data_IF_610515538391
#
_entry.id   IF_610515538391
#
_cell.length_a   1.000
_cell.length_b   1.000
_cell.length_c   1.000
_cell.angle_alpha   90.00
_cell.angle_beta   90.00
_cell.angle_gamma   90.00
#
_symmetry.space_group_name_H-M   'P 1'
#
loop_
_entity.id
_entity.type
_entity.pdbx_description
1 polymer ?
#
# COMPACT_ATOMS: atom_id res chain seq x y z
N UNK A 1 -18.71 14.10 7.78
CA UNK A 1 -17.56 14.32 6.84
C UNK A 1 -17.89 13.85 5.48
N UNK A 2 -17.51 14.91 4.83
CA UNK A 2 -18.00 15.19 3.26
C UNK A 2 -17.03 14.26 2.50
N UNK A 3 -18.00 13.01 2.12
CA UNK A 3 -16.63 12.15 1.28
C UNK A 3 -16.99 12.72 0.08
N UNK A 4 -15.80 12.52 -0.98
CA UNK A 4 -16.01 13.22 -2.75
C UNK A 4 -15.48 12.21 -3.56
N UNK A 5 -16.06 11.73 -4.47
CA UNK A 5 -15.91 10.67 -5.54
C UNK A 5 -15.81 12.07 -6.34
N UNK A 6 -16.18 11.17 -8.06
CA UNK A 6 -15.48 12.10 -9.13
C UNK A 6 -17.39 11.84 -10.22
N UNK A 7 -17.71 13.36 -10.88
CA UNK A 7 -18.85 13.15 -11.77
C UNK A 7 -17.96 13.41 -12.96
N UNK A 8 -18.94 13.04 -14.31
CA UNK A 8 -18.38 13.36 -15.63
C UNK A 8 -19.69 13.85 -16.68
N UNK A 9 -19.40 14.71 -17.56
CA UNK A 9 -20.15 14.95 -18.51
C UNK A 9 -19.95 15.31 -19.89
N UNK A 10 -19.94 14.43 -20.73
CA UNK A 10 -20.55 15.44 -22.59
C UNK A 10 -21.39 14.45 -23.65
N UNK A 11 -21.99 15.32 -23.93
CA UNK A 11 -23.36 15.18 -24.98
C UNK A 11 -23.21 13.76 -25.56
N UNK A 12 -23.55 13.12 -25.76
CA UNK A 12 -23.91 11.22 -25.82
C UNK A 12 -22.77 10.40 -24.41
N UNK A 13 -23.45 11.14 -23.06
CA UNK A 13 -22.74 10.73 -22.17
C UNK A 13 -22.57 9.58 -21.35
N UNK A 14 -21.16 9.09 -21.09
CA UNK A 14 -21.13 8.05 -20.76
C UNK A 14 -20.21 8.78 -19.51
N UNK A 15 -20.80 8.38 -18.35
CA UNK A 15 -19.96 8.85 -17.09
C UNK A 15 -19.84 7.93 -16.03
N UNK A 16 -18.64 7.98 -15.32
CA UNK A 16 -18.45 7.03 -14.07
C UNK A 16 -18.02 7.57 -12.95
N UNK A 17 -17.64 7.12 -11.97
CA UNK A 17 -16.76 7.39 -10.54
C UNK A 17 -15.51 7.29 -10.93
N UNK A 18 -14.66 8.22 -9.40
CA UNK A 18 -13.33 7.52 -9.15
C UNK A 18 -13.39 8.18 -7.88
N UNK A 19 -12.06 7.65 -7.13
CA UNK A 19 -11.79 8.67 -5.76
C UNK A 19 -10.39 8.74 -5.88
N UNK A 20 -10.16 9.72 -5.07
CA UNK A 20 -8.37 9.89 -4.49
C UNK A 20 -8.19 9.27 -3.49
N UNK A 21 -7.13 8.40 -3.63
CA UNK A 21 -6.07 6.91 -2.74
C UNK A 21 -4.63 7.77 -2.55
N UNK A 22 -4.63 7.87 -1.23
CA UNK A 22 -3.10 8.10 -0.80
C UNK A 22 -2.42 7.32 -1.27
N UNK A 23 -1.28 7.41 -2.04
CA UNK A 23 -0.71 6.29 -2.21
C UNK A 23 1.14 7.35 -1.75
N UNK A 24 1.36 6.76 -0.46
CA UNK A 24 2.58 6.97 -0.35
C UNK A 24 3.89 7.01 -1.40
N UNK A 25 4.78 8.28 -0.83
CA UNK A 25 5.84 8.13 -1.78
C UNK A 25 5.43 8.75 -2.90
N UNK A 26 4.67 8.91 -3.74
CA UNK A 26 3.97 9.87 -5.02
C UNK A 26 4.21 11.20 -4.58
N UNK A 27 4.67 11.97 -5.85
CA UNK A 27 4.00 13.53 -6.53
C UNK A 27 3.59 13.98 -6.97
N UNK A 28 2.20 12.94 -7.35
CA UNK A 28 0.86 12.44 -8.32
C UNK A 28 0.16 12.39 -7.28
N UNK A 29 -0.93 13.25 -7.48
CA UNK A 29 -2.34 12.75 -7.10
C UNK A 29 -3.26 11.41 -7.50
N UNK A 30 -3.47 10.62 -7.04
CA UNK A 30 -3.84 9.24 -7.71
C UNK A 30 -5.65 8.94 -7.34
N UNK A 31 -5.77 8.70 -8.40
CA UNK A 31 -7.54 8.40 -8.60
C UNK A 31 -7.77 7.44 -8.76
N UNK A 32 -8.48 6.46 -8.14
CA UNK A 32 -8.89 5.08 -8.59
C UNK A 32 -10.26 5.17 -9.17
N UNK A 33 -10.28 4.34 -10.04
CA UNK A 33 -11.81 3.88 -10.90
C UNK A 33 -11.70 2.61 -11.78
N UNK A 34 -13.15 2.07 -12.06
CA UNK A 34 -13.56 1.70 -12.36
C UNK A 34 -12.68 0.83 -14.39
N UNK A 35 -11.73 -0.11 -14.85
CA UNK A 35 -11.06 -0.25 -15.83
C UNK A 35 -12.16 0.61 -17.09
N UNK A 36 -13.62 -0.10 -17.06
CA UNK A 36 -14.48 -0.16 -18.13
C UNK A 36 -15.10 1.78 -18.14
N UNK A 37 -14.12 2.50 -17.37
CA UNK A 37 -14.60 4.29 -17.66
C UNK A 37 -13.10 4.54 -18.58
N UNK A 38 -12.38 3.90 -18.27
CA UNK A 38 -10.99 4.42 -19.29
C UNK A 38 -10.86 3.72 -20.42
N UNK A 39 -11.38 2.59 -20.54
CA UNK A 39 -11.92 2.19 -21.85
C UNK A 39 -12.74 1.46 -22.45
N UNK A 40 -13.22 1.03 -23.43
CA UNK A 40 -14.38 0.54 -24.06
C UNK A 40 -14.30 -1.14 -24.15
N UNK A 41 -15.29 -2.08 -24.51
CA UNK A 41 -15.77 -3.50 -24.64
C UNK A 41 -14.72 -4.24 -25.73
N UNK A 42 -14.34 -2.47 -26.57
CA UNK A 42 -13.60 -3.63 -27.87
C UNK A 42 -12.05 -3.22 -27.60
N UNK A 43 -11.89 -2.62 -26.33
CA UNK A 43 -10.21 -2.31 -26.20
C UNK A 43 -9.58 -1.23 -26.74
N UNK A 44 -11.05 -0.05 -27.07
CA UNK A 44 -10.59 1.46 -27.13
C UNK A 44 -10.28 2.33 -26.10
N UNK A 45 -9.42 2.93 -25.60
CA UNK A 45 -9.19 3.82 -24.48
C UNK A 45 -10.54 5.08 -25.25
N UNK A 46 -11.09 5.52 -23.56
CA UNK A 46 -11.84 6.68 -23.56
C UNK A 46 -11.19 8.00 -24.09
N UNK A 47 -11.75 8.93 -25.24
CA UNK A 47 -11.41 9.86 -25.24
C UNK A 47 -12.09 11.49 -24.58
N UNK A 48 -11.33 12.26 -24.86
CA UNK A 48 -12.34 13.54 -24.16
C UNK A 48 -12.45 13.19 -22.75
N UNK A 49 -11.73 12.81 -21.53
CA UNK A 49 -11.54 12.44 -20.69
C UNK A 49 -11.86 13.55 -19.39
N UNK A 50 -12.70 14.04 -18.85
CA UNK A 50 -12.37 15.36 -17.87
C UNK A 50 -12.62 14.96 -16.72
N UNK A 51 -12.06 15.30 -15.45
CA UNK A 51 -12.16 14.63 -14.31
C UNK A 51 -13.01 15.80 -13.12
N UNK A 52 -14.23 15.61 -12.61
CA UNK A 52 -14.67 16.52 -11.72
C UNK A 52 -14.46 16.30 -10.40
N UNK A 53 -14.38 17.30 -9.43
CA UNK A 53 -14.28 17.00 -7.81
C UNK A 53 -15.58 18.57 -7.14
N UNK A 54 -15.97 18.12 -6.30
CA UNK A 54 -16.95 19.19 -5.37
C UNK A 54 -15.92 20.60 -5.46
N UNK A 55 -14.65 20.29 -4.93
CA UNK A 55 -13.47 21.76 -4.79
C UNK A 55 -13.25 22.89 -5.66
N UNK A 56 -13.66 21.82 -7.25
CA UNK A 56 -13.35 22.52 -8.64
C UNK A 56 -14.53 24.45 -8.50
N UNK A 57 -14.89 23.92 -7.79
CA UNK A 57 -16.20 25.39 -7.85
C UNK A 57 -17.11 24.94 -9.01
N UNK A 58 -18.36 25.93 -9.42
CA UNK A 58 -19.23 25.69 -10.42
C UNK A 58 -18.62 26.26 -11.74
N UNK A 59 -17.61 27.02 -11.92
CA UNK A 59 -17.39 27.86 -13.11
C UNK A 59 -15.91 26.71 -13.60
N UNK A 60 -15.58 25.85 -13.26
CA UNK A 60 -14.23 24.87 -13.91
C UNK A 60 -15.05 24.33 -14.82
N UNK A 61 -14.64 23.38 -16.10
CA UNK A 61 -14.95 22.88 -17.16
C UNK A 61 -14.69 21.10 -16.34
N UNK A 62 -14.32 20.75 -14.90
CA UNK A 62 -13.71 19.63 -15.10
C UNK A 62 -11.68 19.65 -15.40
N UNK A 63 -10.96 18.87 -15.27
CA UNK A 63 -9.40 18.79 -15.48
C UNK A 63 -9.43 18.14 -16.74
N UNK A 64 -8.73 18.18 -17.76
CA UNK A 64 -8.43 16.92 -18.95
C UNK A 64 -7.52 16.07 -18.33
N UNK A 65 -7.75 14.47 -18.62
CA UNK A 65 -7.13 13.67 -18.59
C UNK A 65 -6.45 13.35 -19.74
N UNK A 66 -5.16 13.11 -19.94
CA UNK A 66 -4.68 12.88 -21.37
C UNK A 66 -4.50 10.96 -21.13
N UNK A 67 -4.67 10.28 -22.10
CA UNK A 67 -4.29 8.97 -22.38
C UNK A 67 -2.88 8.42 -21.20
N UNK A 68 -1.85 9.07 -21.78
CA UNK A 68 -1.15 9.45 -20.97
C UNK A 68 -0.72 9.22 -19.49
N UNK A 69 -1.92 9.36 -18.78
CA UNK A 69 -1.82 9.49 -17.37
C UNK A 69 -2.67 8.71 -16.83
N UNK A 70 -3.38 7.66 -18.09
CA UNK A 70 -4.35 7.14 -17.24
C UNK A 70 -3.66 5.38 -17.50
N UNK A 71 -4.00 4.53 -16.56
CA UNK A 71 -3.40 3.06 -16.99
C UNK A 71 -4.75 2.08 -16.34
N UNK A 72 -5.06 1.01 -17.01
CA UNK A 72 -6.06 0.18 -16.95
C UNK A 72 -5.11 -1.48 -16.44
N UNK A 73 -5.81 -2.03 -16.13
CA UNK A 73 -5.14 -3.38 -15.48
C UNK A 73 -5.19 -4.33 -16.94
N UNK A 74 -4.01 -4.89 -16.81
CA UNK A 74 -3.18 -5.40 -17.50
C UNK A 74 -4.18 -6.55 -18.11
N UNK A 75 -4.71 -7.23 -17.33
CA UNK A 75 -5.49 -8.62 -17.42
C UNK A 75 -7.69 -7.79 -18.44
N UNK A 76 -7.34 -6.81 -18.08
CA UNK A 76 -9.23 -6.30 -18.17
C UNK A 76 -8.69 -5.69 -19.82
N UNK A 77 -7.39 -4.97 -19.60
CA UNK A 77 -7.29 -4.36 -21.04
C UNK A 77 -6.87 -5.56 -22.30
N UNK A 78 -6.67 -6.28 -21.77
CA UNK A 78 -6.44 -7.84 -22.88
C UNK A 78 -8.01 -8.43 -23.67
N UNK A 79 -9.13 -7.87 -22.27
CA UNK A 79 -10.61 -8.95 -22.18
C UNK A 79 -11.60 -8.55 -21.29
N UNK A 80 -11.37 -6.74 -21.97
CA UNK A 80 -12.63 -5.95 -21.58
C UNK A 80 -14.38 -6.14 -21.57
N UNK A 81 -14.35 -7.45 -20.68
CA UNK A 81 -15.56 -7.71 -20.49
C UNK A 81 -16.23 -8.29 -18.92
N UNK A 82 -16.97 -8.85 -19.05
CA UNK A 82 -17.64 -9.37 -17.53
C UNK A 82 -17.08 -10.43 -17.07
N UNK A 83 -16.19 -11.34 -17.96
CA UNK A 83 -15.63 -12.73 -17.30
C UNK A 83 -14.18 -11.75 -16.76
N UNK A 84 -13.45 -10.64 -16.72
CA UNK A 84 -12.33 -9.52 -16.35
C UNK A 84 -13.29 -8.86 -15.57
N UNK A 85 -14.34 -8.88 -15.22
CA UNK A 85 -14.68 -8.10 -13.47
C UNK A 85 -13.91 -7.98 -12.64
N UNK A 86 -13.40 -8.99 -12.23
CA UNK A 86 -12.26 -9.25 -11.04
C UNK A 86 -11.57 -7.95 -11.40
N UNK A 87 -10.96 -7.71 -12.51
CA UNK A 87 -9.77 -6.87 -12.69
C UNK A 87 -10.13 -5.82 -13.62
N UNK A 88 -11.46 -5.22 -13.21
CA UNK A 88 -11.83 -3.94 -14.01
C UNK A 88 -11.75 -2.56 -13.38
N UNK A 89 -10.27 -2.50 -13.41
CA UNK A 89 -10.04 -1.09 -12.31
C UNK A 89 -8.89 -0.94 -13.62
N UNK A 90 -8.77 0.71 -13.31
CA UNK A 90 -7.44 1.16 -13.51
C UNK A 90 -7.34 2.70 -12.72
N UNK A 91 -6.38 3.42 -13.14
CA UNK A 91 -5.81 4.56 -12.65
C UNK A 91 -6.24 6.27 -13.29
N UNK A 92 -6.23 7.07 -12.61
CA UNK A 92 -5.84 8.47 -13.23
C UNK A 92 -4.75 9.20 -12.35
N UNK A 93 -3.75 9.51 -12.85
CA UNK A 93 -2.98 10.52 -11.97
C UNK A 93 -2.42 11.88 -12.59
N UNK A 94 -3.03 12.56 -11.84
CA UNK A 94 -2.94 14.02 -11.57
C UNK A 94 -1.65 14.58 -10.87
N UNK A 95 -0.87 15.58 -11.68
CA UNK A 95 0.16 15.88 -10.69
C UNK A 95 -0.52 17.33 -9.57
N UNK A 96 0.04 16.85 -8.30
CA UNK A 96 -0.19 17.53 -7.18
C UNK A 96 -0.36 19.17 -7.39
N UNK A 97 0.44 19.63 -7.86
CA UNK A 97 0.55 20.93 -9.11
C UNK A 97 -0.13 21.59 -10.01
N UNK A 98 -1.18 20.73 -10.48
CA UNK A 98 -1.94 20.77 -10.87
C UNK A 98 -2.76 22.31 -11.04
N UNK A 99 -3.48 22.73 -11.92
CA UNK A 99 -4.26 23.95 -11.74
C UNK A 99 -5.59 23.86 -12.46
N UNK A 100 -6.65 23.31 -12.03
CA UNK A 100 -7.03 23.37 -10.35
C UNK A 100 -6.19 22.10 -9.93
N UNK A 101 -5.68 22.74 -8.76
CA UNK A 101 -5.55 21.54 -8.02
C UNK A 101 -5.94 20.45 -6.96
N UNK A 102 -5.77 18.71 -7.00
CA UNK A 102 -6.30 17.81 -6.68
C UNK A 102 -6.55 18.27 -5.07
N UNK A 103 -7.91 17.85 -4.51
CA UNK A 103 -8.59 17.56 -2.99
C UNK A 103 -7.02 17.05 -2.25
N UNK A 104 -7.08 18.31 -1.03
CA UNK A 104 -6.61 17.46 0.04
C UNK A 104 -6.91 16.41 0.52
N UNK A 105 -7.60 15.78 0.02
CA UNK A 105 -8.73 14.88 0.82
C UNK A 105 -8.43 13.29 0.37
N UNK A 106 -8.02 12.56 0.22
CA UNK A 106 -8.21 11.05 -0.50
C UNK A 106 -8.42 9.69 0.85
N UNK A 107 -9.03 8.65 0.19
CA UNK A 107 -9.12 7.35 0.93
C UNK A 107 -7.46 7.00 0.87
N UNK A 108 -7.82 5.94 2.22
CA UNK A 108 -6.59 5.19 2.69
C UNK A 108 -6.62 3.81 2.15
N UNK A 109 -5.93 3.15 2.28
CA UNK A 109 -5.97 1.87 1.84
C UNK A 109 -5.16 0.84 2.85
N UNK A 110 -5.89 -0.53 3.18
CA UNK A 110 -4.85 -1.56 4.19
C UNK A 110 -4.71 -2.49 3.17
N UNK A 111 -3.66 -3.54 3.10
CA UNK A 111 -3.57 -4.23 2.55
C UNK A 111 -3.71 -5.62 3.20
N UNK A 112 -3.58 -5.40 4.60
CA UNK A 112 -4.09 -6.58 5.67
C UNK A 112 -5.33 -7.23 5.63
N UNK A 113 -6.82 -5.91 5.10
CA UNK A 113 -8.29 -6.15 4.97
C UNK A 113 -8.19 -6.72 3.98
N UNK A 114 -7.20 -7.03 2.81
CA UNK A 114 -7.27 -7.68 1.57
C UNK A 114 -7.37 -9.07 1.84
N UNK A 115 -6.18 -9.34 2.79
CA UNK A 115 -6.26 -11.05 3.43
C UNK A 115 -7.08 -11.83 4.25
N UNK A 116 -7.78 -11.06 4.53
CA UNK A 116 -8.98 -10.92 5.32
C UNK A 116 -9.99 -12.27 4.32
N UNK A 117 -10.52 -13.31 5.11
CA UNK A 117 -11.80 -14.14 4.69
C UNK A 117 -13.21 -13.34 4.90
N UNK A 118 -12.88 -12.36 5.92
CA UNK A 118 -14.34 -12.02 6.24
C UNK A 118 -14.26 -10.66 6.69
N UNK A 119 -14.67 -9.58 6.04
CA UNK A 119 -14.85 -8.00 5.90
C UNK A 119 -16.31 -7.78 7.39
N UNK A 120 -15.56 -7.48 8.56
CA UNK A 120 -16.69 -7.16 9.50
C UNK A 120 -16.68 -5.44 9.35
N UNK A 121 -17.65 -5.14 9.60
CA UNK A 121 -18.06 -3.50 9.58
C UNK A 121 -19.11 -3.03 8.70
N UNK A 122 -19.21 -1.97 8.46
CA UNK A 122 -20.49 -0.98 7.62
C UNK A 122 -19.88 -0.91 6.30
N UNK A 123 -20.25 -1.61 5.15
CA UNK A 123 -19.92 -1.18 4.04
C UNK A 123 -20.70 0.07 3.40
N UNK A 124 -19.85 0.63 3.02
CA UNK A 124 -20.55 2.09 2.43
C UNK A 124 -19.95 2.16 0.76
N UNK A 125 -20.88 2.90 0.72
CA UNK A 125 -20.83 3.30 -1.09
C UNK A 125 -20.61 4.72 -1.04
N UNK A 126 -19.48 5.38 -1.40
CA UNK A 126 -19.57 6.83 -1.69
C UNK A 126 -19.62 7.00 -3.72
N UNK A 127 -20.84 7.61 -3.97
CA UNK A 127 -20.64 7.53 -5.29
C UNK A 127 -21.55 8.88 -5.62
N UNK A 128 -21.34 9.47 -7.13
CA UNK A 128 -21.48 10.46 -7.42
C UNK A 128 -22.85 10.18 -8.49
N UNK A 129 -24.23 10.17 -8.33
CA UNK A 129 -25.34 9.65 -9.63
C UNK A 129 -25.20 10.47 -10.61
N UNK A 130 -25.20 9.58 -12.01
CA UNK A 130 -25.43 10.53 -13.08
C UNK A 130 -26.28 11.74 -12.99
N UNK A 131 -27.43 12.03 -12.78
CA UNK A 131 -28.20 12.80 -12.13
C UNK A 131 -27.63 14.06 -11.29
N UNK A 132 -26.44 13.89 -10.92
CA UNK A 132 -26.12 14.95 -10.00
C UNK A 132 -25.32 15.86 -10.61
N UNK A 133 -25.68 17.17 -10.04
CA UNK A 133 -25.21 18.54 -10.84
C UNK A 133 -23.73 18.89 -10.29
N UNK A 134 -23.20 19.63 -10.88
CA UNK A 134 -21.92 20.56 -10.54
C UNK A 134 -21.72 20.84 -8.96
N UNK A 135 -21.23 20.53 -8.26
CA UNK A 135 -20.81 20.77 -6.79
C UNK A 135 -22.04 20.54 -5.42
N UNK A 136 -23.18 19.30 -6.05
CA UNK A 136 -23.38 18.64 -5.53
C UNK A 136 -22.46 17.49 -4.73
N UNK A 137 -23.02 17.26 -3.22
CA UNK A 137 -22.01 16.34 -2.76
C UNK A 137 -22.33 14.83 -3.34
N UNK A 138 -21.25 13.72 -2.62
CA UNK A 138 -21.91 12.40 -3.58
C UNK A 138 -22.85 12.00 -2.39
N UNK A 139 -23.38 10.98 -2.72
CA UNK A 139 -24.02 10.38 -2.23
C UNK A 139 -23.22 9.11 -1.36
N UNK A 140 -24.32 8.64 -0.06
CA UNK A 140 -23.43 7.61 0.07
C UNK A 140 -24.64 6.38 0.67
N UNK A 141 -24.05 5.15 -0.01
CA UNK A 141 -25.08 4.09 0.30
C UNK A 141 -24.74 3.12 1.69
N UNK A 142 -25.28 2.56 2.45
CA UNK A 142 -24.59 1.92 3.33
C UNK A 142 -25.28 0.05 3.12
N UNK A 143 -24.79 -0.13 3.93
CA UNK A 143 -25.02 -1.98 3.61
C UNK A 143 -24.47 -2.82 4.32
N UNK A 144 -23.52 -4.45 3.70
CA UNK A 144 -23.00 -5.13 4.42
C UNK A 144 -22.05 -6.02 3.37
N UNK A 145 -21.22 -6.40 4.04
CA UNK A 145 -20.47 -7.06 2.84
C UNK A 145 -21.40 -8.51 2.95
N UNK A 146 -20.73 -9.30 1.73
CA UNK A 146 -21.36 -10.26 1.78
C UNK A 146 -19.73 -11.36 2.56
N UNK A 147 -20.33 -12.44 3.67
CA UNK A 147 -19.55 -12.97 4.14
C UNK A 147 -20.06 -14.91 4.19
N UNK A 148 -18.73 -15.97 3.99
CA UNK A 148 -17.85 -15.46 3.43
C UNK A 148 -17.34 -14.75 2.11
N UNK A 149 -15.65 -14.31 2.34
CA UNK A 149 -15.54 -13.27 1.28
C UNK A 149 -15.55 -14.65 -0.24
N UNK A 150 -16.41 -15.01 -1.30
CA UNK A 150 -16.37 -16.29 -2.25
C UNK A 150 -15.41 -16.32 -3.28
N UNK A 151 -14.58 -15.34 -3.66
CA UNK A 151 -13.63 -14.82 -4.57
C UNK A 151 -12.45 -13.81 -4.22
N UNK A 152 -11.40 -14.23 -4.15
CA UNK A 152 -10.21 -13.26 -3.15
C UNK A 152 -10.31 -11.73 -3.95
N UNK A 153 -10.23 -11.56 -5.13
CA UNK A 153 -10.17 -10.51 -5.58
C UNK A 153 -11.56 -9.79 -6.12
N UNK A 154 -12.79 -10.16 -5.71
CA UNK A 154 -13.56 -9.51 -5.79
C UNK A 154 -14.36 -9.30 -4.41
N UNK A 155 -14.83 -7.82 -4.06
CA UNK A 155 -16.05 -7.90 -3.05
C UNK A 155 -17.73 -7.80 -3.74
N UNK A 156 -18.28 -8.82 -2.80
CA UNK A 156 -19.86 -8.73 -3.25
C UNK A 156 -20.32 -8.22 -1.59
N UNK A 157 -21.29 -6.96 -1.87
CA UNK A 157 -22.24 -6.25 -0.62
C UNK A 157 -23.52 -6.01 -1.12
N UNK A 158 -24.39 -6.28 0.05
CA UNK A 158 -25.84 -5.91 -0.06
C UNK A 158 -25.85 -4.44 0.21
N UNK A 159 -25.74 -3.81 -1.18
CA UNK A 159 -26.21 -2.44 -1.21
C UNK A 159 -26.41 -1.81 -1.89
N UNK A 160 -27.53 -0.85 -1.77
CA UNK A 160 -28.51 -0.13 -3.03
C UNK A 160 -27.59 0.53 -4.34
N UNK A 161 -27.39 0.25 -5.26
CA UNK A 161 -26.43 1.00 -6.11
C UNK A 161 -27.60 1.56 -7.38
N UNK A 162 -27.72 2.23 -7.64
CA UNK A 162 -27.77 2.81 -9.31
C UNK A 162 -26.93 2.70 -10.35
N UNK A 163 -27.52 2.52 -11.81
CA UNK A 163 -26.72 2.41 -12.67
C UNK A 163 -25.89 3.68 -13.01
N UNK A 164 -24.73 3.97 -13.23
CA UNK A 164 -23.86 5.05 -13.27
C UNK A 164 -22.46 5.42 -11.98
N UNK A 165 -22.89 4.35 -10.77
CA UNK A 165 -22.07 4.44 -10.52
C UNK A 165 -20.72 3.69 -10.20
N UNK A 166 -20.10 2.98 -11.22
CA UNK A 166 -19.14 2.27 -11.38
C UNK A 166 -17.89 3.11 -11.45
N UNK A 167 -16.83 2.62 -10.14
CA UNK A 167 -15.58 3.37 -10.34
C UNK A 167 -15.86 4.07 -8.56
N UNK A 168 -17.13 3.46 -8.34
CA UNK A 168 -17.00 4.49 -6.82
C UNK A 168 -16.05 3.80 -5.88
N UNK A 169 -15.99 4.46 -4.86
CA UNK A 169 -14.84 3.88 -3.84
C UNK A 169 -16.40 3.15 -2.69
N UNK A 170 -15.59 1.18 -2.41
CA UNK A 170 -15.81 0.91 -1.22
C UNK A 170 -15.02 1.23 -0.49
N UNK A 171 -16.17 1.05 1.12
CA UNK A 171 -14.93 1.41 1.96
C UNK A 171 -15.59 0.91 3.35
N UNK A 172 -15.04 0.86 4.13
CA UNK A 172 -15.25 0.77 6.29
C UNK A 172 -14.01 1.58 6.84
N UNK A 173 -14.79 1.69 8.12
CA UNK A 173 -13.98 2.41 9.02
C UNK A 173 -12.92 1.12 9.26
N UNK A 174 -11.45 1.51 9.38
CA UNK A 174 -10.26 0.72 10.33
C UNK A 174 -9.51 1.97 10.70
N UNK A 175 -8.87 1.41 11.73
CA UNK A 175 -8.22 2.55 12.94
C UNK A 175 -8.66 3.96 13.04
N UNK A 176 -9.99 3.71 13.01
CA UNK A 176 -10.60 5.30 13.11
C UNK A 176 -10.73 5.87 11.80
N UNK A 177 -10.30 5.51 10.83
CA UNK A 177 -10.37 6.29 9.20
C UNK A 177 -11.04 5.55 8.13
N UNK A 178 -11.34 6.11 7.17
CA UNK A 178 -12.36 5.45 6.34
C UNK A 178 -11.36 5.20 5.12
N UNK A 179 -11.28 3.60 4.99
CA UNK A 179 -10.42 2.82 3.79
C UNK A 179 -10.80 1.87 3.02
N UNK A 180 -10.47 2.75 2.03
CA UNK A 180 -11.28 2.23 0.66
C UNK A 180 -10.67 0.62 0.75
N UNK A 181 -11.79 -0.14 0.26
CA UNK A 181 -11.79 -2.09 0.17
C UNK A 181 -11.92 -2.66 -1.05
N UNK A 182 -13.02 -1.63 -2.01
CA UNK A 182 -13.00 -1.96 -3.47
C UNK A 182 -13.31 -0.90 -4.34
N UNK A 183 -13.00 -1.14 -5.58
CA UNK A 183 -14.09 -0.20 -6.91
C UNK A 183 -14.88 -0.60 -7.02
N UNK A 184 -16.07 0.16 -6.69
CA UNK A 184 -17.42 -0.58 -7.46
C UNK A 184 -17.62 -0.52 -9.08
N UNK A 185 -17.54 -1.76 -9.45
CA UNK A 185 -17.41 -1.73 -10.95
C UNK A 185 -19.03 -2.46 -11.54
N UNK A 186 -19.79 -3.56 -11.00
CA UNK A 186 -20.58 -4.23 -11.60
C UNK A 186 -22.12 -4.32 -10.07
N UNK A 187 -23.30 -4.25 -11.23
CA UNK A 187 -24.58 -4.95 -10.06
C UNK A 187 -24.55 -6.21 -9.89
N UNK A 188 -25.69 -6.87 -9.09
CA UNK A 188 -25.54 -8.21 -9.03
C UNK A 188 -25.69 -8.92 -9.85
N UNK A 189 -24.72 -10.13 -10.17
CA UNK A 189 -25.04 -11.31 -11.12
C UNK A 189 -26.14 -11.45 -11.70
N UNK A 190 -27.59 -11.75 -10.56
CA UNK A 190 -28.47 -12.21 -10.44
C UNK A 190 -29.37 -11.26 -9.44
N UNK A 191 -30.48 -10.82 -10.34
CA UNK A 191 -31.78 -10.15 -9.21
C UNK A 191 -32.12 -10.79 -8.00
N UNK A 192 -31.58 -10.71 -7.38
CA UNK A 192 -31.86 -11.66 -6.15
C UNK A 192 -31.70 -11.13 -5.01
N UNK A 193 -32.62 -10.89 -3.84
CA UNK A 193 -31.94 -10.25 -2.68
C UNK A 193 -30.18 -11.05 -1.68
N UNK A 194 -30.20 -11.87 -2.29
CA UNK A 194 -29.25 -12.60 -2.37
C UNK A 194 -27.64 -12.67 -2.69
N UNK A 195 -27.87 -11.67 -3.69
CA UNK A 195 -26.92 -11.27 -4.87
C UNK A 195 -26.30 -9.77 -4.14
N UNK A 196 -25.32 -9.50 -3.86
CA UNK A 196 -24.97 -7.91 -3.71
C UNK A 196 -24.42 -7.21 -4.85
N UNK A 197 -24.18 -6.54 -5.40
CA UNK A 197 -23.43 -5.00 -5.97
C UNK A 197 -21.81 -5.91 -5.98
N UNK A 198 -20.93 -5.72 -6.94
CA UNK A 198 -19.93 -6.14 -6.90
C UNK A 198 -18.63 -5.23 -6.84
N UNK A 199 -17.52 -5.06 -6.66
CA UNK A 199 -16.33 -4.34 -6.77
C UNK A 199 -14.99 -4.97 -6.67
N UNK A 200 -13.99 -4.35 -8.06
CA UNK A 200 -12.43 -5.66 -7.56
C UNK A 200 -12.11 -4.94 -6.19
N UNK A 201 -11.74 -5.77 -5.45
CA UNK A 201 -11.16 -5.71 -4.31
C UNK A 201 -9.74 -5.11 -4.32
N UNK A 202 -9.19 -4.13 -3.38
CA UNK A 202 -8.58 -3.35 -2.93
C UNK A 202 -7.01 -4.31 -2.84
N UNK A 203 -6.51 -5.36 -3.32
CA UNK A 203 -5.73 -5.96 -2.79
C UNK A 203 -3.90 -6.12 -3.23
N UNK A 204 -3.67 -6.82 -2.67
CA UNK A 204 -2.01 -7.22 -3.32
C UNK A 204 -1.77 -7.38 -4.55
N UNK A 205 -2.94 -8.17 -5.34
CA UNK A 205 -2.59 -8.46 -7.01
C UNK A 205 -2.98 -6.62 -7.14
N UNK A 206 -4.41 -6.08 -7.32
CA UNK A 206 -4.23 -4.83 -7.73
C UNK A 206 -3.45 -3.77 -7.59
N UNK A 207 -2.61 -4.03 -5.82
CA UNK A 207 -1.75 -2.59 -5.68
C UNK A 207 -0.70 -2.84 -6.11
N UNK A 208 -0.03 -4.51 -6.40
CA UNK A 208 0.68 -4.11 -6.81
C UNK A 208 1.24 -3.49 -8.36
N UNK A 209 0.07 -4.04 -9.09
CA UNK A 209 0.25 -3.50 -10.32
C UNK A 209 -0.09 -1.88 -10.49
N UNK A 210 -0.73 -1.11 -9.64
CA UNK A 210 -0.79 -0.15 -9.69
C UNK A 210 0.19 0.91 -8.82
N UNK A 211 1.35 -0.39 -8.17
CA UNK A 211 2.60 0.22 -7.46
C UNK A 211 3.73 0.75 -8.45
N UNK A 212 3.42 -0.63 -9.26
CA UNK A 212 4.50 -0.79 -10.64
C UNK A 212 4.08 0.83 -11.05
N UNK A 213 3.36 1.11 -12.02
CA UNK A 213 2.25 2.27 -12.67
C UNK A 213 3.06 3.47 -11.82
N UNK A 214 3.07 3.74 -10.71
CA UNK A 214 3.69 4.79 -10.22
C UNK A 214 4.75 4.60 -9.41
N UNK A 215 5.59 3.81 -9.68
CA UNK A 215 7.14 3.29 -9.31
C UNK A 215 7.40 3.83 -7.77
N UNK A 216 6.54 3.47 -6.84
CA UNK A 216 6.39 3.52 -5.34
C UNK A 216 6.85 1.84 -5.43
N UNK A 217 6.31 0.78 -6.06
CA UNK A 217 6.96 -0.58 -5.51
C UNK A 217 8.07 -0.91 -6.12
N UNK A 218 9.24 -0.87 -5.35
CA UNK A 218 10.60 -1.27 -5.43
C UNK A 218 11.00 -3.07 -5.52
N UNK A 219 11.46 -3.46 -6.36
CA UNK A 219 11.81 -4.85 -6.30
C UNK A 219 13.01 -5.57 -6.03
N UNK A 220 14.16 -4.82 -5.76
CA UNK A 220 15.32 -5.04 -5.69
C UNK A 220 16.04 -4.48 -4.69
N UNK A 221 15.52 -4.28 -3.20
CA UNK A 221 16.15 -2.93 -2.34
C UNK A 221 16.97 -4.23 -1.22
N UNK A 222 18.18 -3.49 -0.97
CA UNK A 222 18.60 -3.45 -0.15
C UNK A 222 18.70 -3.07 1.45
N UNK A 223 18.52 -3.76 2.83
CA UNK A 223 18.16 -3.56 4.07
C UNK A 223 19.61 -3.25 4.60
N UNK A 224 20.60 -2.16 4.06
CA UNK A 224 21.62 -2.41 4.82
C UNK A 224 22.20 -1.73 6.24
N UNK A 225 22.67 -1.75 6.95
CA UNK A 225 23.14 -0.69 8.31
C UNK A 225 23.88 0.29 8.31
N UNK A 226 23.96 1.39 8.81
CA UNK A 226 24.41 2.53 8.39
C UNK A 226 25.11 2.60 10.32
N UNK A 227 26.40 3.41 9.99
CA UNK A 227 26.74 4.08 11.44
C UNK A 227 26.07 5.06 11.80
N UNK A 228 25.97 5.14 13.22
CA UNK A 228 25.22 6.28 13.94
C UNK A 228 25.78 7.16 14.07
N UNK A 229 27.26 7.63 14.07
CA UNK A 229 28.28 8.32 14.13
C UNK A 229 29.56 8.73 12.99
N UNK A 230 29.30 10.08 12.59
CA UNK A 230 30.71 10.07 11.67
C UNK A 230 32.06 9.24 12.45
N UNK A 231 31.97 9.46 13.32
CA UNK A 231 33.80 8.53 14.00
C UNK A 231 33.14 7.17 14.48
N UNK A 232 32.54 6.52 13.59
CA UNK A 232 32.46 5.00 13.90
C UNK A 232 33.21 4.72 12.56
N UNK A 233 33.92 3.41 12.42
CA UNK A 233 34.81 3.34 10.87
C UNK A 233 33.15 2.54 10.54
N UNK A 234 33.18 3.20 9.21
CA UNK A 234 32.94 2.28 7.95
C UNK A 234 33.44 1.25 7.77
N UNK A 235 32.24 0.43 7.45
CA UNK A 235 32.89 -1.06 7.40
C UNK A 235 33.24 -1.03 5.36
N UNK A 236 34.08 -1.71 5.38
CA UNK A 236 34.64 -1.92 4.14
C UNK A 236 33.98 -2.53 3.43
N UNK A 237 33.01 -3.73 3.49
CA UNK A 237 32.00 -3.85 3.13
C UNK A 237 30.67 -3.87 3.64
N UNK A 238 29.54 -3.67 2.85
CA UNK A 238 28.13 -3.22 3.87
C UNK A 238 27.57 -4.50 4.49
N UNK A 239 27.08 -3.94 5.53
CA UNK A 239 26.29 -4.56 6.72
C UNK A 239 24.73 -4.95 5.92
N UNK A 240 24.54 -6.72 5.73
CA UNK A 240 23.04 -6.15 5.06
C UNK A 240 22.16 -7.67 6.20
N UNK A 241 20.83 -7.28 5.99
CA UNK A 241 20.04 -8.14 6.54
C UNK A 241 19.61 -9.41 5.69
N UNK A 242 20.25 -10.74 5.48
CA UNK A 242 19.67 -11.78 4.60
C UNK A 242 18.69 -12.96 5.73
N UNK A 243 18.11 -13.58 5.05
CA UNK A 243 17.72 -15.02 5.70
C UNK A 243 18.59 -16.18 5.48
N UNK A 244 18.70 -16.98 7.24
CA UNK A 244 19.08 -17.54 7.72
C UNK A 244 18.87 -19.06 7.31
N UNK A 245 18.43 -20.13 6.08
CA UNK A 245 18.27 -21.33 6.34
C UNK A 245 18.42 -22.27 7.38
N UNK A 246 19.49 -21.85 8.38
CA UNK A 246 20.06 -23.10 9.32
C UNK A 246 18.48 -22.81 10.61
N UNK A 247 18.78 -20.97 10.47
CA UNK A 247 18.08 -20.60 12.29
C UNK A 247 16.73 -20.83 11.50
N UNK A 248 15.88 -20.78 10.57
CA UNK A 248 15.38 -20.16 10.16
C UNK A 248 14.70 -18.49 10.43
N UNK A 249 15.62 -17.89 10.54
CA UNK A 249 15.43 -16.19 10.95
C UNK A 249 16.16 -15.34 9.83
N UNK A 250 16.02 -14.08 10.35
CA UNK A 250 16.54 -13.42 9.32
C UNK A 250 17.96 -12.56 10.43
N UNK A 251 18.83 -12.57 9.91
CA UNK A 251 20.49 -12.21 9.98
C UNK A 251 21.24 -10.95 10.11
N UNK A 252 22.02 -10.77 9.94
CA UNK A 252 22.76 -9.59 10.12
C UNK A 252 24.16 -9.94 9.76
N UNK A 253 24.65 -9.78 7.93
CA UNK A 253 26.01 -10.17 7.77
C UNK A 253 26.64 -9.19 7.12
N UNK A 254 28.07 -9.34 6.82
CA UNK A 254 28.67 -8.29 6.17
C UNK A 254 29.14 -9.17 4.79
N UNK A 255 28.37 -8.23 3.88
CA UNK A 255 28.25 -8.86 1.92
C UNK A 255 29.77 -8.82 1.40
N UNK A 256 30.15 -9.70 0.68
CA UNK A 256 31.08 -9.61 0.02
C UNK A 256 30.88 -8.31 -1.10
N UNK A 257 31.69 -7.33 -1.60
CA UNK A 257 31.33 -6.51 -2.57
C UNK A 257 31.83 -6.74 -4.30
N UNK A 258 31.91 -8.56 -4.44
CA UNK A 258 32.17 -8.83 -5.86
C UNK A 258 31.11 -10.17 -6.00
N UNK A 259 30.33 -10.62 -5.49
CA UNK A 259 28.79 -10.43 -5.89
C UNK A 259 27.90 -11.05 -4.42
N UNK A 260 27.18 -10.41 -4.55
CA UNK A 260 25.70 -10.86 -3.81
C UNK A 260 25.64 -12.42 -4.86
N UNK A 261 24.86 -12.97 -3.52
CA UNK A 261 23.16 -13.70 -3.98
C UNK A 261 22.76 -13.38 -4.01
N UNK A 262 22.16 -12.20 -4.88
CA UNK A 262 21.72 -10.69 -4.96
C UNK A 262 20.09 -11.67 -4.26
N UNK A 263 19.80 -13.00 -4.48
CA UNK A 263 18.44 -13.13 -3.74
C UNK A 263 18.16 -13.28 -2.18
N UNK A 264 19.28 -13.30 -1.60
CA UNK A 264 18.86 -13.48 0.16
C UNK A 264 19.05 -12.01 0.70
N UNK A 265 19.67 -11.24 -0.10
CA UNK A 265 20.04 -9.78 0.90
C UNK A 265 18.93 -8.79 0.16
N UNK A 266 17.89 -9.35 -1.32
CA UNK A 266 17.02 -7.96 -1.90
C UNK A 266 15.66 -8.29 -1.45
N UNK A 267 15.13 -7.64 -1.24
CA UNK A 267 14.05 -7.52 -0.81
C UNK A 267 12.88 -6.55 -1.39
N UNK A 268 11.72 -6.79 -1.60
CA UNK A 268 10.23 -5.89 -2.52
C UNK A 268 10.19 -4.98 -1.07
N UNK A 269 10.51 -4.18 -1.95
CA UNK A 269 9.41 -2.91 -0.17
C UNK A 269 8.52 -2.26 -1.18
N UNK A 270 7.40 -2.22 -0.46
CA UNK A 270 5.95 -1.61 -1.09
C UNK A 270 4.89 -0.93 0.02
N UNK A 271 4.32 0.11 -0.47
CA UNK A 271 2.91 0.72 0.61
C UNK A 271 2.13 -0.19 1.29
N UNK A 272 1.78 -0.68 2.48
CA UNK A 272 1.05 -1.88 2.81
C UNK A 272 -0.17 -1.30 3.30
N UNK A 273 -0.08 -0.27 4.13
CA UNK A 273 -1.04 0.36 4.25
C UNK A 273 -0.62 2.09 4.31
N UNK A 274 -1.69 2.64 4.31
CA UNK A 274 -2.12 4.34 4.00
C UNK A 274 -3.20 4.97 4.88
N UNK A 275 -3.08 5.76 5.86
CA UNK A 275 -4.19 6.49 6.16
C UNK A 275 -5.05 7.04 5.46
N UNK A 276 -6.23 7.46 5.51
CA UNK A 276 -6.87 8.43 4.91
C UNK A 276 -6.32 10.41 4.93
N UNK A 277 -6.01 10.75 4.12
CA UNK A 277 -5.76 12.09 3.90
C UNK A 277 -7.15 12.93 4.63
N UNK A 278 -6.32 13.48 5.72
CA UNK A 278 -7.87 14.10 6.49
C UNK A 278 -6.84 15.56 6.73
N UNK A 279 -7.92 16.84 6.73
CA UNK A 279 -7.07 18.37 6.55
C UNK A 279 -5.95 18.18 8.10
N UNK A 280 -5.20 18.65 7.90
CA UNK A 280 -4.32 18.80 8.99
C UNK A 280 -4.04 17.75 9.87
N UNK A 281 -3.57 16.55 9.26
CA UNK A 281 -2.84 15.68 9.90
C UNK A 281 -2.23 14.62 8.69
N UNK A 282 -0.57 14.32 8.88
CA UNK A 282 0.07 13.46 8.32
C UNK A 282 -0.71 12.38 8.26
N UNK A 283 -1.12 11.82 7.09
CA UNK A 283 -1.41 9.93 7.34
C UNK A 283 -0.61 9.59 7.78
N UNK A 284 -0.72 8.11 8.19
CA UNK A 284 -0.07 7.08 8.97
C UNK A 284 0.68 6.51 7.65
N UNK A 285 1.22 5.66 7.70
CA UNK A 285 1.41 5.11 6.45
C UNK A 285 2.56 4.15 6.96
N UNK A 286 2.92 2.70 6.30
CA UNK A 286 3.24 1.59 6.61
C UNK A 286 3.95 1.01 5.23
N UNK A 287 4.93 0.67 5.18
CA UNK A 287 6.17 0.02 4.11
C UNK A 287 6.27 -1.33 4.56
N UNK A 288 5.65 -2.39 4.20
CA UNK A 288 6.50 -3.69 4.20
C UNK A 288 7.73 -4.58 3.04
N UNK A 289 8.17 -5.28 3.75
CA UNK A 289 8.59 -5.79 3.27
C UNK A 289 8.76 -7.14 2.69
N UNK A 290 9.41 -7.90 1.77
CA UNK A 290 9.09 -9.40 1.48
C UNK A 290 10.11 -9.89 0.21
N UNK A 291 10.14 -11.52 0.41
CA UNK A 291 10.32 -11.83 -0.33
C UNK A 291 9.89 -12.62 -1.34
N UNK A 292 9.85 -12.72 -2.42
CA UNK A 292 9.34 -13.75 -3.59
C UNK A 292 9.52 -15.61 -2.56
N UNK A 293 8.59 -16.00 -2.19
CA UNK A 293 8.58 -17.49 -1.45
C UNK A 293 8.91 -18.61 -2.47
N UNK A 294 9.98 -18.48 -2.58
CA UNK A 294 10.75 -20.09 -3.07
C UNK A 294 10.74 -21.08 -2.92
N UNK A 295 9.82 -21.89 -1.96
CA UNK A 295 9.76 -23.09 -1.45
C UNK A 295 8.58 -23.93 -2.60
N UNK A 296 8.74 -24.66 -2.87
CA UNK A 296 8.97 -25.80 -3.67
C UNK A 296 7.16 -25.55 -4.09
N UNK A 297 6.27 -25.31 -2.70
CA UNK A 297 4.45 -25.82 -2.61
C UNK A 297 3.98 -24.00 -2.48
N UNK A 298 5.14 -23.10 -3.04
CA UNK A 298 4.18 -21.77 -2.90
C UNK A 298 3.95 -21.28 -3.85
N UNK A 299 3.18 -20.10 -4.27
CA UNK A 299 2.43 -19.80 -5.34
C UNK A 299 3.25 -19.01 -6.04
N UNK A 300 3.34 -18.39 -7.20
CA UNK A 300 4.35 -17.89 -8.34
C UNK A 300 4.45 -16.72 -8.00
N UNK A 301 3.57 -16.02 -7.61
CA UNK A 301 4.05 -14.79 -6.64
C UNK A 301 3.32 -14.54 -4.96
N UNK A 302 3.79 -15.91 -4.64
CA UNK A 302 3.56 -15.53 -2.82
C UNK A 302 4.63 -15.14 -2.41
N UNK A 303 4.40 -14.42 -1.01
CA UNK A 303 5.59 -13.65 -0.81
C UNK A 303 5.22 -13.65 0.90
N UNK A 304 6.86 -13.86 1.41
CA UNK A 304 7.43 -14.08 2.59
C UNK A 304 7.44 -12.76 2.97
N UNK A 305 6.78 -12.21 3.94
CA UNK A 305 6.95 -11.01 4.92
C UNK A 305 8.11 -10.77 6.02
N UNK A 306 8.81 -9.66 5.65
CA UNK A 306 10.07 -9.53 6.80
C UNK A 306 8.77 -9.30 8.32
N UNK A 307 9.09 -9.90 9.35
CA UNK A 307 7.99 -9.85 10.44
C UNK A 307 8.54 -9.54 11.74
N UNK A 308 8.72 -8.96 12.53
CA UNK A 308 9.28 -8.34 13.72
C UNK A 308 8.75 -8.83 14.82
N UNK A 309 9.65 -9.64 15.79
CA UNK A 309 8.95 -10.65 17.06
C UNK A 309 10.23 -9.94 18.49
N UNK A 310 9.21 -8.80 19.00
CA UNK A 310 9.75 -7.92 19.83
C UNK A 310 9.77 -9.62 21.28
N UNK A 311 8.46 -10.03 21.57
CA UNK A 311 9.17 -10.86 22.78
C UNK A 311 10.42 -12.30 22.32
N UNK A 312 10.56 -12.28 21.46
CA UNK A 312 11.59 -13.35 21.17
C UNK A 312 12.60 -12.35 20.02
N UNK A 313 13.08 -11.50 20.25
CA UNK A 313 14.07 -10.88 20.16
C UNK A 313 14.62 -11.13 18.64
N UNK A 314 13.03 -11.14 17.30
CA UNK A 314 14.10 -11.77 16.35
C UNK A 314 13.05 -11.60 15.40
N UNK A 315 13.82 -11.45 14.42
CA UNK A 315 13.25 -10.93 12.42
C UNK A 315 12.56 -12.80 12.24
N UNK A 316 11.80 -12.95 11.45
CA UNK A 316 11.05 -13.64 10.78
C UNK A 316 10.39 -13.70 9.46
N UNK A 317 10.52 -14.90 8.57
CA UNK A 317 9.41 -14.17 7.60
C UNK A 317 7.88 -15.39 7.81
N UNK A 318 6.87 -14.04 8.04
CA UNK A 318 5.30 -14.42 8.15
C UNK A 318 5.42 -14.46 6.45
N UNK A 319 4.08 -15.64 6.92
CA UNK A 319 3.93 -16.31 5.06
C UNK A 319 2.80 -15.26 4.57
N UNK A 320 2.26 -14.24 5.12
CA UNK A 320 1.18 -13.33 5.15
C UNK A 320 0.96 -11.98 6.12
N UNK A 321 0.80 -11.33 4.83
CA UNK A 321 0.51 -9.38 5.77
C UNK A 321 0.36 -9.68 6.97
N UNK A 322 -0.82 -10.31 6.86
CA UNK A 322 -2.10 -10.16 7.87
C UNK A 322 -1.31 -11.03 9.16
N UNK A 323 -0.53 -11.79 8.98
CA UNK A 323 0.73 -12.35 9.96
C UNK A 323 2.01 -11.35 10.27
N UNK A 324 2.59 -10.68 9.21
CA UNK A 324 3.63 -10.05 9.03
C UNK A 324 3.32 -8.86 10.43
N UNK A 325 4.59 -8.44 11.15
CA UNK A 325 4.41 -7.46 11.76
C UNK A 325 5.25 -6.74 11.16
N UNK A 326 4.25 -5.52 11.16
CA UNK A 326 5.21 -4.29 10.42
C UNK A 326 5.45 -3.41 11.44
N UNK A 327 6.47 -2.16 10.34
CA UNK A 327 7.13 -1.40 11.12
C UNK A 327 6.67 0.02 10.59
N UNK A 328 6.38 0.94 10.96
CA UNK A 328 6.14 2.41 11.37
C UNK A 328 7.36 3.34 10.49
N UNK A 329 7.66 3.63 9.46
CA UNK A 329 8.95 4.04 9.44
C UNK A 329 9.06 5.29 9.40
N UNK A 330 8.75 5.92 11.02
CA UNK A 330 8.71 7.18 11.02
C UNK A 330 10.16 7.57 11.52
N UNK A 331 10.85 8.24 10.32
CA UNK A 331 12.59 9.29 10.65
C UNK A 331 11.97 10.49 11.30
N UNK A 332 11.47 9.95 12.52
CA UNK A 332 11.26 11.42 13.41
C UNK A 332 10.74 11.15 15.10
N UNK A 333 12.17 11.15 15.63
CA UNK A 333 12.39 10.68 16.95
C UNK A 333 12.02 12.43 17.15
N UNK A 334 11.40 12.51 18.41
CA UNK A 334 10.88 13.79 19.70
C UNK A 334 12.28 14.07 20.31
N UNK A 335 13.99 13.37 19.97
CA UNK A 335 15.16 13.52 20.60
C UNK A 335 16.00 14.78 20.00
N UNK A 336 16.77 15.31 20.24
CA UNK A 336 17.87 16.41 19.85
C UNK A 336 19.23 15.02 19.30
N UNK A 337 18.76 14.58 18.41
CA UNK A 337 19.92 14.36 17.32
C UNK A 337 21.11 13.31 17.88
N UNK A 338 20.30 12.31 18.98
CA UNK A 338 21.24 11.08 19.38
C UNK A 338 20.71 9.72 19.34
N UNK A 339 19.39 9.19 18.71
CA UNK A 339 19.20 8.40 18.08
C UNK A 339 17.92 7.90 17.21
N UNK A 340 18.14 7.33 16.37
CA UNK A 340 17.10 6.43 15.60
C UNK A 340 16.74 5.48 15.77
N UNK A 341 14.90 5.48 15.68
CA UNK A 341 14.56 4.13 16.02
C UNK A 341 13.60 3.60 15.05
N UNK A 342 13.54 2.42 14.68
CA UNK A 342 12.52 2.13 14.36
C UNK A 342 11.26 1.82 15.26
N UNK A 343 9.75 2.67 14.96
CA UNK A 343 8.65 2.56 15.77
C UNK A 343 7.95 1.80 15.45
N UNK A 344 7.00 0.62 16.11
CA UNK A 344 6.13 -0.28 16.47
C UNK A 344 5.04 0.40 17.42
N UNK A 345 3.62 -0.48 16.11
CA UNK A 345 2.48 -0.72 17.32
C UNK A 345 2.59 -1.85 18.03
N UNK A 346 2.43 -2.28 19.38
CA UNK A 346 2.86 -3.45 19.60
C UNK A 346 1.85 -3.49 21.07
N UNK A 347 0.37 -4.20 20.35
CA UNK A 347 -0.70 -3.96 21.43
C UNK A 347 -0.80 -2.53 21.26
N UNK A 348 -1.58 -2.04 23.01
CA UNK A 348 -1.60 -0.81 23.01
C UNK A 348 -0.38 0.13 23.01
N UNK A 349 0.76 0.04 23.05
CA UNK A 349 1.87 -0.07 23.01
C UNK A 349 2.75 1.06 22.10
N UNK A 350 3.25 2.13 22.16
CA UNK A 350 4.45 2.46 20.86
C UNK A 350 5.61 2.04 21.00
N UNK A 351 6.17 0.74 20.36
CA UNK A 351 7.74 0.13 20.77
C UNK A 351 8.57 0.40 19.65
N UNK A 352 9.90 0.71 20.51
CA UNK A 352 11.18 1.22 19.34
C UNK A 352 11.76 -0.07 19.55
N UNK A 353 12.33 -0.69 17.94
CA UNK A 353 13.45 -1.58 17.99
C UNK A 353 14.36 -0.02 17.98
N UNK A 354 15.59 -0.98 18.93
CA UNK A 354 16.97 -0.53 18.93
C UNK A 354 17.94 -1.65 18.78
N UNK A 355 19.00 -1.91 18.18
CA UNK A 355 19.86 -2.86 18.03
C UNK A 355 20.48 -3.04 18.82
N UNK A 356 20.52 -4.68 19.36
CA UNK A 356 21.25 -5.16 20.85
C UNK A 356 22.50 -5.20 20.53
N UNK A 357 23.43 -5.07 21.20
CA UNK A 357 24.63 -4.90 22.20
C UNK A 357 25.13 -6.05 22.64
N UNK A 358 25.50 -7.51 22.52
CA UNK A 358 26.06 -8.02 23.69
C UNK A 358 27.50 -7.75 23.56
N UNK A 359 28.22 -7.84 24.33
CA UNK A 359 29.50 -6.62 24.74
C UNK A 359 30.94 -7.10 23.94
N UNK A 360 30.87 -7.41 22.82
CA UNK A 360 31.92 -7.73 21.75
C UNK A 360 31.53 -6.40 20.65
N UNK A 361 32.37 -5.20 20.99
CA UNK A 361 32.68 -4.24 19.65
C UNK A 361 32.83 -5.26 18.42
N UNK A 362 32.07 -5.42 17.70
CA UNK A 362 31.94 -5.71 16.80
C UNK A 362 33.42 -5.58 15.72
N UNK A 363 34.27 -6.22 15.96
CA UNK A 363 35.62 -6.35 15.75
C UNK A 363 36.32 -6.02 14.19
N UNK A 364 36.93 -4.75 14.46
CA UNK A 364 37.38 -4.30 13.25
C UNK A 364 37.64 -5.33 11.98
N UNK A 365 38.12 -6.54 12.29
CA UNK A 365 38.44 -7.68 11.50
C UNK A 365 36.91 -8.67 10.95
N UNK A 366 35.92 -8.46 11.53
CA UNK A 366 34.64 -9.20 11.43
C UNK A 366 33.93 -8.40 10.51
N UNK A 367 34.29 -7.01 10.63
CA UNK A 367 33.63 -5.87 9.67
C UNK A 367 34.71 -6.58 8.27
N UNK A 368 35.50 -6.95 8.23
CA UNK A 368 36.38 -7.39 6.87
C UNK A 368 36.29 -8.50 6.41
N UNK A 369 35.31 -9.78 7.23
CA UNK A 369 35.53 -10.40 6.68
C UNK A 369 33.87 -10.90 5.56
N UNK A 370 34.15 -11.27 4.65
CA UNK A 370 32.78 -11.60 3.99
C UNK A 370 31.99 -12.88 4.54
N UNK A 371 30.17 -12.50 4.91
CA UNK A 371 29.93 -13.97 4.97
C UNK A 371 29.69 -14.24 6.81
N UNK A 372 30.37 -13.04 7.49
CA UNK A 372 30.21 -13.29 8.94
C UNK A 372 29.06 -12.81 9.36
N UNK A 373 28.28 -13.59 10.31
CA UNK A 373 27.13 -13.25 10.54
C UNK A 373 26.71 -13.04 11.99
N UNK A 374 26.03 -12.16 12.08
CA UNK A 374 25.99 -11.67 13.66
C UNK A 374 24.49 -11.12 14.47
N UNK A 375 24.45 -11.15 15.36
CA UNK A 375 22.98 -10.88 16.13
C UNK A 375 22.64 -9.26 15.99
N UNK A 376 22.39 -9.01 15.16
CA UNK A 376 22.33 -7.53 14.30
C UNK A 376 20.81 -6.44 15.23
N UNK A 377 20.40 -7.24 15.42
CA UNK A 377 18.72 -6.83 16.18
C UNK A 377 18.60 -7.08 17.77
N UNK A 378 17.68 -6.11 18.43
CA UNK A 378 17.35 -6.10 19.65
C UNK A 378 16.02 -5.40 19.48
N UNK A 379 15.63 -5.14 20.51
CA UNK A 379 14.58 -4.81 21.26
C UNK A 379 14.12 -4.50 22.84
N UNK A 380 13.97 -2.95 22.85
CA UNK A 380 13.85 -2.56 24.20
C UNK A 380 13.02 -1.01 24.19
N UNK A 381 12.63 -1.35 25.52
CA UNK A 381 11.32 0.05 25.39
C UNK A 381 11.80 1.03 25.50
N UNK A 382 11.03 2.24 25.37
CA UNK A 382 11.64 3.36 25.03
C UNK A 382 12.19 4.32 26.47
N UNK A 383 11.52 3.81 27.89
CA UNK A 383 12.49 4.24 28.98
C UNK A 383 13.94 4.19 29.42
N UNK A 384 14.54 3.09 28.41
CA UNK A 384 16.05 2.68 29.11
C UNK A 384 16.64 3.75 28.56
N UNK A 385 17.83 4.19 29.14
CA UNK A 385 18.76 5.08 28.79
C UNK A 385 20.38 4.94 29.17
N UNK A 386 20.70 3.32 28.53
CA UNK A 386 21.77 3.14 28.24
C UNK A 386 21.98 2.05 27.34
N UNK A 387 22.34 2.09 26.44
CA UNK A 387 22.27 1.61 24.89
C UNK A 387 23.76 1.75 24.15
N UNK A 388 24.31 0.81 23.67
CA UNK A 388 25.85 0.87 22.88
C UNK A 388 25.57 -0.06 21.39
N UNK A 389 24.90 -0.21 20.56
CA UNK A 389 24.84 -0.65 19.73
C UNK A 389 25.84 0.63 18.28
N UNK A 390 26.82 -0.28 17.51
CA UNK A 390 27.49 0.24 16.32
C UNK A 390 26.94 0.66 15.30
N UNK A 391 25.69 0.46 15.19
CA UNK A 391 25.28 0.85 13.87
C UNK A 391 23.46 0.76 14.64
N UNK A 392 23.17 1.90 14.22
CA UNK A 392 21.44 2.55 14.40
C UNK A 392 20.67 2.26 13.47
N UNK A 393 20.98 2.23 12.20
CA UNK A 393 19.99 2.54 11.59
C UNK A 393 20.23 1.64 10.12
N UNK A 394 19.03 1.07 10.05
CA UNK A 394 18.74 0.00 8.50
C UNK A 394 18.04 1.07 7.19
N UNK A 395 19.23 1.44 5.91
CA UNK A 395 18.42 2.18 5.54
C UNK A 395 18.37 1.01 4.09
N UNK A 396 17.38 1.87 3.11
CA UNK A 396 17.02 1.01 2.14
C UNK A 396 17.81 1.97 0.87
N UNK A 397 18.74 0.86 0.43
CA UNK A 397 18.88 1.23 -1.10
C UNK A 397 18.51 -0.03 -1.91
N UNK A 398 18.30 1.03 -3.22
CA UNK A 398 18.05 0.23 -4.59
C UNK A 398 19.21 -0.45 -4.95
N UNK A 399 19.45 -1.56 -5.27
CA UNK A 399 20.82 -2.50 -5.74
C UNK A 399 20.71 -1.88 -7.34
#
# INVERSE_FOLDING_TARGET
MTVQSLTWKSIAEKGGNGFFVNIPGQDQAIIFTAGHNLMDENGKRTQNLRAWWSDLGEQHKGVEILEKDTRVSKVFSTKPNEESAIDDFGIIMIPKTNNPSPPKTAFGFALRLAEEERLEGICNISSYLTTAKPGEPPTRSTGRFVNPILKQHQLEYLTYTEAGVSGSVVWTGYNGTPVAVAIHNYGPKRKSPKYGSRGSRIDMKMMREIMEWTGVYKRAVAIIAQPANRKQPTPSLPLCMAWSEQDKVLRVHVQDDTEPTAEEATFHALPVFSAAMLPRKDPKEEIGFAQIDKRPKAAEDAMRWVSWNFDWNSVTFASALSRARLVKWDVKGPWAGKMAGMTFSWGDAMREVVFRVDDEVVKKWELNLPDTEYTGIAYQDKSDSKFENAYKKFIMKDV
#
